data_IF_939391546839
#
_entry.id   IF_939391546839
#
_cell.length_a   1.000
_cell.length_b   1.000
_cell.length_c   1.000
_cell.angle_alpha   90.00
_cell.angle_beta   90.00
_cell.angle_gamma   90.00
#
_symmetry.space_group_name_H-M   'P 1'
#
loop_
_entity.id
_entity.type
_entity.pdbx_description
1 polymer ?
#
# COMPACT_ATOMS: atom_id res chain seq x y z
N UNK A 1 10.07 7.49 18.65
CA UNK A 1 8.76 7.69 19.32
C UNK A 1 7.85 8.69 19.00
N UNK A 2 7.19 8.78 17.95
CA UNK A 2 6.06 10.15 17.56
C UNK A 2 5.41 10.53 18.79
N UNK A 3 5.77 12.20 19.04
CA UNK A 3 5.01 12.39 20.36
C UNK A 3 3.43 12.62 20.02
N UNK A 4 2.81 11.67 21.00
CA UNK A 4 1.25 11.51 21.20
C UNK A 4 0.79 10.77 21.29
N UNK A 5 1.16 9.33 20.70
CA UNK A 5 0.54 7.85 20.60
C UNK A 5 -0.07 7.58 22.00
N UNK A 6 -1.08 7.23 22.04
CA UNK A 6 -1.90 6.60 22.94
C UNK A 6 -1.45 5.33 23.51
N UNK A 7 -1.58 5.11 24.94
CA UNK A 7 -0.67 3.62 25.47
C UNK A 7 -1.28 2.50 24.94
N UNK A 8 -2.23 2.69 24.47
CA UNK A 8 -2.64 1.71 23.00
C UNK A 8 -2.17 1.37 21.72
N UNK A 9 -1.41 2.17 21.71
CA UNK A 9 -0.35 1.60 20.03
C UNK A 9 0.62 0.72 20.86
N UNK A 10 0.93 -0.12 19.89
CA UNK A 10 2.03 -1.01 19.91
C UNK A 10 2.66 -1.27 18.71
N UNK A 11 3.96 -1.42 18.47
CA UNK A 11 5.04 -1.37 17.62
C UNK A 11 5.82 -3.31 17.83
N UNK A 12 5.78 -3.50 16.39
CA UNK A 12 6.63 -4.35 16.04
C UNK A 12 7.65 -4.19 15.09
N UNK A 13 8.21 -4.95 14.75
CA UNK A 13 9.70 -4.29 13.88
C UNK A 13 9.59 -5.68 13.02
N UNK A 14 9.81 -5.95 11.69
CA UNK A 14 9.63 -6.79 10.79
C UNK A 14 10.76 -6.55 10.02
N UNK A 15 11.70 -7.65 9.85
CA UNK A 15 12.66 -7.78 8.30
C UNK A 15 11.82 -8.08 6.99
N UNK A 16 10.47 -8.52 7.43
CA UNK A 16 10.30 -8.19 6.00
C UNK A 16 10.58 -9.85 5.62
N UNK A 17 10.57 -11.03 6.06
CA UNK A 17 10.96 -12.56 5.94
C UNK A 17 9.40 -13.17 6.06
N UNK A 18 9.30 -13.57 5.48
CA UNK A 18 8.14 -14.61 5.61
C UNK A 18 7.98 -14.79 6.91
N UNK A 19 8.82 -15.89 7.84
CA UNK A 19 8.33 -15.93 9.20
C UNK A 19 8.43 -14.79 9.65
N UNK A 20 9.07 -13.70 9.72
CA UNK A 20 8.51 -12.36 10.70
C UNK A 20 7.22 -11.85 10.01
N UNK A 21 6.47 -12.03 8.64
CA UNK A 21 5.43 -11.24 8.59
C UNK A 21 4.30 -12.30 9.53
N UNK A 22 4.54 -14.00 9.28
CA UNK A 22 3.38 -14.75 9.97
C UNK A 22 3.47 -14.74 11.15
N UNK A 23 4.68 -14.75 11.88
CA UNK A 23 4.82 -14.13 13.31
C UNK A 23 4.05 -12.82 13.96
N UNK A 24 4.29 -11.85 13.01
CA UNK A 24 3.62 -10.96 13.83
C UNK A 24 1.86 -10.53 13.46
N UNK A 25 1.93 -11.14 12.35
CA UNK A 25 0.01 -11.40 11.82
C UNK A 25 -0.47 -12.14 12.89
N UNK A 26 0.72 -13.18 13.56
CA UNK A 26 -0.32 -14.49 14.54
C UNK A 26 -0.57 -13.53 15.71
N UNK A 27 0.67 -13.20 16.08
CA UNK A 27 0.55 -12.38 17.56
C UNK A 27 -0.27 -10.90 17.56
N UNK A 28 -0.86 -10.71 16.45
CA UNK A 28 -1.31 -9.53 16.34
C UNK A 28 -3.33 -10.04 16.47
N UNK A 29 -3.47 -11.51 15.56
CA UNK A 29 -4.47 -12.05 15.09
C UNK A 29 -5.03 -12.67 16.94
N UNK A 30 -4.09 -13.63 17.71
CA UNK A 30 -4.44 -14.19 18.51
C UNK A 30 -5.00 -12.94 19.74
N UNK A 31 -4.34 -11.98 19.85
CA UNK A 31 -4.74 -11.11 20.81
C UNK A 31 -6.26 -9.83 20.45
N UNK A 32 -6.56 -10.06 18.86
CA UNK A 32 -7.76 -9.27 18.74
C UNK A 32 -8.81 -10.32 18.27
N UNK A 33 -8.50 -11.38 17.72
CA UNK A 33 -9.43 -12.50 17.09
C UNK A 33 -10.01 -12.12 15.61
N UNK A 34 -10.27 -10.20 16.01
CA UNK A 34 -10.32 -10.10 13.88
C UNK A 34 -9.92 -8.46 13.98
N UNK A 35 -9.61 -8.53 12.64
CA UNK A 35 -9.40 -7.05 12.06
C UNK A 35 -9.98 -6.59 11.00
N UNK A 36 -10.53 -5.30 12.06
CA UNK A 36 -11.99 -4.07 11.27
C UNK A 36 -10.51 -3.48 10.50
N UNK A 37 -9.67 -2.71 10.81
CA UNK A 37 -9.12 -2.40 9.68
C UNK A 37 -7.60 -2.63 9.29
N UNK A 38 -6.94 -2.56 7.59
CA UNK A 38 -5.48 -2.59 8.12
C UNK A 38 -5.12 -1.98 6.24
N UNK A 39 -4.07 -0.78 6.94
CA UNK A 39 -3.39 -0.34 6.09
C UNK A 39 -2.45 -0.07 5.91
N UNK A 40 -1.97 -0.75 4.73
CA UNK A 40 -0.40 -1.16 3.68
C UNK A 40 0.14 0.12 3.13
N UNK A 41 0.92 0.64 3.71
CA UNK A 41 1.79 1.84 3.12
C UNK A 41 3.41 1.53 2.80
N UNK A 42 4.01 0.49 2.58
CA UNK A 42 4.86 0.16 1.70
C UNK A 42 4.93 0.76 0.38
N UNK A 43 6.37 1.21 -0.11
CA UNK A 43 6.21 2.08 -0.93
C UNK A 43 7.84 2.28 -1.36
N UNK A 44 8.60 2.26 -2.38
CA UNK A 44 9.56 2.78 -2.98
C UNK A 44 9.90 3.10 -4.63
N UNK A 45 10.30 4.20 -4.70
CA UNK A 45 10.60 4.39 -5.98
C UNK A 45 12.03 4.79 -6.93
N UNK A 46 12.41 5.15 -5.83
CA UNK A 46 13.97 5.47 -6.01
C UNK A 46 14.69 5.15 -4.60
N UNK A 47 16.29 5.33 -4.75
CA UNK A 47 16.87 4.69 -3.43
C UNK A 47 18.64 5.37 -3.52
N UNK A 48 19.72 5.10 -3.08
CA UNK A 48 20.74 5.53 -3.21
C UNK A 48 21.07 5.42 -4.67
N UNK A 49 21.42 3.98 -5.22
CA UNK A 49 21.88 3.26 -6.41
C UNK A 49 21.15 3.35 -7.87
N UNK A 50 19.59 3.47 -7.53
CA UNK A 50 18.83 3.84 -8.38
C UNK A 50 17.92 4.75 -8.66
N UNK A 51 17.43 5.19 -9.49
CA UNK A 51 16.21 6.15 -9.97
C UNK A 51 15.50 5.45 -10.78
N UNK A 52 14.37 6.04 -10.95
CA UNK A 52 13.10 6.29 -12.09
C UNK A 52 13.67 5.93 -13.36
N UNK A 53 13.34 4.76 -14.46
CA UNK A 53 13.63 4.65 -15.54
C UNK A 53 13.11 5.80 -16.62
N UNK A 54 13.90 5.85 -17.50
CA UNK A 54 13.62 7.36 -18.25
C UNK A 54 13.66 6.23 -19.73
N UNK A 55 14.04 5.61 -19.97
CA UNK A 55 14.09 4.62 -21.23
C UNK A 55 14.64 3.47 -21.36
N UNK A 56 14.21 1.97 -22.10
CA UNK A 56 13.90 0.71 -22.15
C UNK A 56 15.27 0.42 -21.62
N UNK A 57 16.64 0.77 -21.96
CA UNK A 57 17.88 1.06 -21.32
C UNK A 57 18.08 0.82 -20.49
N UNK A 58 17.68 1.51 -19.35
CA UNK A 58 18.09 1.76 -18.17
C UNK A 58 17.43 0.62 -17.28
N UNK A 59 16.75 -0.32 -17.83
CA UNK A 59 15.92 -1.63 -16.93
C UNK A 59 17.22 -2.44 -16.47
N UNK A 60 17.02 -2.84 -15.23
CA UNK A 60 17.72 -3.46 -14.55
C UNK A 60 17.33 -4.64 -13.69
N UNK A 61 17.66 -5.87 -13.96
CA UNK A 61 17.01 -6.74 -13.28
C UNK A 61 16.75 -6.64 -11.79
N UNK A 62 17.82 -6.50 -11.00
CA UNK A 62 17.84 -6.42 -9.76
C UNK A 62 17.13 -4.88 -9.04
N UNK A 63 17.00 -3.81 -9.96
CA UNK A 63 16.33 -2.70 -9.62
C UNK A 63 14.77 -3.30 -9.63
N UNK A 64 14.04 -4.20 -10.62
CA UNK A 64 13.09 -4.60 -11.19
C UNK A 64 12.24 -5.80 -10.03
N UNK A 65 13.08 -6.49 -9.88
CA UNK A 65 13.27 -7.06 -8.72
C UNK A 65 12.87 -6.46 -7.00
N UNK A 66 13.86 -5.54 -6.57
CA UNK A 66 13.72 -5.01 -5.37
C UNK A 66 12.51 -3.89 -5.71
N UNK A 67 11.98 -3.12 -6.65
CA UNK A 67 10.52 -2.49 -6.87
C UNK A 67 9.65 -3.38 -6.64
N UNK A 68 9.40 -4.39 -7.04
CA UNK A 68 8.14 -5.84 -7.43
C UNK A 68 8.42 -5.90 -5.71
N UNK A 69 9.54 -6.67 -4.96
CA UNK A 69 9.01 -6.94 -3.80
C UNK A 69 8.66 -6.23 -2.87
N UNK A 70 8.85 -4.38 -3.19
CA UNK A 70 8.75 -3.83 -1.86
C UNK A 70 6.93 -3.20 -2.15
N UNK A 71 6.54 -3.39 -3.86
CA UNK A 71 5.50 -2.12 -3.90
C UNK A 71 4.37 -3.36 -4.35
N UNK A 72 4.81 -4.34 -4.52
CA UNK A 72 3.83 -5.82 -4.86
C UNK A 72 3.56 -6.71 -4.01
N UNK A 73 5.07 -7.66 -3.78
CA UNK A 73 4.84 -8.80 -2.90
C UNK A 73 4.55 -8.18 -1.72
N UNK A 74 5.43 -7.77 -0.78
CA UNK A 74 5.31 -7.27 0.89
C UNK A 74 3.99 -6.88 1.24
N UNK A 75 3.35 -6.01 -0.09
CA UNK A 75 2.04 -5.59 0.30
C UNK A 75 0.88 -7.00 0.63
N UNK A 76 1.02 -7.27 -0.47
CA UNK A 76 0.44 -8.95 -0.65
C UNK A 76 0.59 -10.18 0.67
N UNK A 77 1.57 -10.33 0.44
CA UNK A 77 2.05 -10.93 1.60
C UNK A 77 1.36 -10.13 3.05
N UNK A 78 1.42 -9.75 3.20
CA UNK A 78 0.60 -8.80 4.55
C UNK A 78 -0.37 -8.93 4.66
N UNK A 79 -1.58 -9.15 3.49
CA UNK A 79 -2.79 -8.96 3.42
C UNK A 79 -3.09 -10.54 3.90
N UNK A 80 -2.27 -11.25 2.67
CA UNK A 80 -2.20 -12.76 3.14
C UNK A 80 -2.20 -13.42 4.23
N UNK A 81 -1.21 -12.86 5.22
CA UNK A 81 -1.28 -13.05 6.39
C UNK A 81 -2.29 -12.84 7.52
N UNK A 82 -3.06 -11.69 7.24
CA UNK A 82 -4.23 -11.22 7.79
C UNK A 82 -5.61 -11.83 7.14
N UNK A 83 -5.56 -12.53 6.35
CA UNK A 83 -6.70 -12.80 5.55
C UNK A 83 -8.05 -13.67 6.73
N UNK A 84 -7.08 -14.50 7.60
CA UNK A 84 -8.21 -15.11 8.23
C UNK A 84 -8.70 -14.11 9.40
N UNK A 85 -8.07 -13.19 9.89
CA UNK A 85 -8.40 -12.40 10.64
C UNK A 85 -9.62 -11.36 10.12
N UNK A 86 -9.39 -10.62 9.26
CA UNK A 86 -9.95 -10.02 8.51
C UNK A 86 -11.23 -10.67 7.64
N UNK A 87 -11.03 -12.12 7.29
CA UNK A 87 -12.52 -13.21 6.70
C UNK A 87 -13.64 -13.20 7.94
N UNK A 88 -13.27 -13.12 9.57
CA UNK A 88 -14.20 -12.99 10.19
C UNK A 88 -14.47 -11.46 11.39
N UNK A 89 -14.03 -10.78 10.56
CA UNK A 89 -14.21 -9.53 10.88
C UNK A 89 -15.44 -8.91 11.05
N UNK A 90 -16.09 -8.19 10.99
CA UNK A 90 -17.77 -8.00 10.79
C UNK A 90 -17.80 -6.81 9.75
N UNK A 91 -17.15 -6.21 9.45
CA UNK A 91 -16.70 -4.67 8.66
C UNK A 91 -15.33 -4.69 7.89
N UNK A 92 -14.61 -5.60 7.62
CA UNK A 92 -13.34 -5.33 7.65
C UNK A 92 -12.99 -4.47 6.16
N UNK A 93 -11.72 -3.27 6.60
CA UNK A 93 -11.54 -2.29 5.55
C UNK A 93 -10.23 -2.69 5.47
N UNK A 94 -9.55 -2.72 4.34
CA UNK A 94 -8.45 -3.11 3.60
C UNK A 94 -7.75 -1.61 2.84
N UNK A 95 -6.85 -0.91 3.12
CA UNK A 95 -6.31 -0.18 2.15
C UNK A 95 -4.88 -0.21 1.69
N UNK A 96 -4.21 0.00 0.52
CA UNK A 96 -2.91 0.10 0.08
C UNK A 96 -2.85 0.87 -0.54
N UNK A 97 -1.61 1.44 -0.36
CA UNK A 97 -1.23 2.64 -0.79
C UNK A 97 -0.70 2.13 -2.47
N UNK A 98 -1.30 2.09 -3.39
CA UNK A 98 -1.14 2.41 -5.07
C UNK A 98 -0.35 4.26 -5.51
N UNK A 99 -0.49 3.88 -6.79
CA UNK A 99 -0.56 5.22 -7.49
C UNK A 99 -1.23 5.04 -8.85
N UNK A 100 -1.85 6.63 -9.12
CA UNK A 100 -2.37 6.89 -10.11
C UNK A 100 -1.43 6.32 -11.76
N UNK A 101 -0.04 6.42 -11.47
CA UNK A 101 0.80 5.64 -12.52
C UNK A 101 0.77 3.73 -12.39
N UNK A 102 -0.14 3.47 -11.59
CA UNK A 102 0.17 1.79 -11.91
C UNK A 102 -1.44 1.55 -12.94
N UNK A 103 -2.18 2.67 -13.15
CA UNK A 103 -2.74 2.49 -14.50
C UNK A 103 -2.50 2.48 -16.04
N UNK A 104 -2.73 1.29 -16.68
CA UNK A 104 -2.36 0.72 -18.09
C UNK A 104 -2.42 2.09 -18.55
N UNK A 105 -4.28 2.11 -18.54
CA UNK A 105 -5.00 2.92 -19.93
C UNK A 105 -4.92 4.65 -19.62
N UNK A 106 -3.98 5.16 -18.61
CA UNK A 106 -4.02 6.71 -18.39
C UNK A 106 -2.42 7.22 -18.60
N UNK A 107 -1.79 5.93 -18.76
CA UNK A 107 -0.36 5.80 -19.33
C UNK A 107 0.68 6.96 -20.16
N UNK A 108 0.04 7.97 -20.75
CA UNK A 108 0.73 8.27 -21.38
C UNK A 108 1.76 9.54 -21.63
N UNK A 109 2.62 9.39 -20.47
CA UNK A 109 4.29 9.66 -20.46
C UNK A 109 5.15 8.67 -20.74
N UNK A 110 5.08 7.57 -20.55
CA UNK A 110 5.74 6.67 -20.34
C UNK A 110 7.05 6.49 -19.09
N UNK A 111 8.18 5.74 -19.17
CA UNK A 111 9.37 6.00 -18.44
C UNK A 111 8.71 5.51 -16.81
N UNK A 112 9.61 5.12 -15.81
CA UNK A 112 9.37 4.52 -14.63
C UNK A 112 8.65 2.77 -14.38
N UNK A 113 9.30 2.50 -15.77
CA UNK A 113 8.92 1.56 -15.95
C UNK A 113 8.45 0.26 -14.87
N UNK A 114 9.52 0.01 -13.96
CA UNK A 114 9.05 -0.43 -12.82
C UNK A 114 8.52 -0.43 -12.08
N UNK A 115 8.45 0.51 -11.75
CA UNK A 115 7.42 1.50 -10.92
C UNK A 115 6.10 1.47 -11.28
N UNK A 116 5.45 1.94 -12.38
CA UNK A 116 4.22 1.70 -13.12
C UNK A 116 4.00 0.30 -13.00
N UNK A 117 4.88 -1.02 -13.75
CA UNK A 117 4.42 -2.21 -13.54
C UNK A 117 4.52 -2.65 -11.91
N UNK A 118 5.30 -2.11 -11.42
CA UNK A 118 4.82 -3.01 -9.75
C UNK A 118 3.19 -2.56 -9.13
N UNK A 119 3.15 -1.16 -9.32
CA UNK A 119 1.79 -0.34 -9.06
C UNK A 119 0.65 -1.02 -9.90
N UNK A 120 0.78 -1.23 -10.95
CA UNK A 120 -0.37 -2.07 -12.34
C UNK A 120 -0.56 -3.21 -11.42
N UNK A 121 0.44 -4.12 -11.30
CA UNK A 121 0.40 -5.84 -10.57
C UNK A 121 -0.02 -5.38 -9.03
N UNK A 122 0.17 -4.87 -8.43
CA UNK A 122 -0.32 -4.46 -6.71
C UNK A 122 -1.84 -4.27 -7.39
N UNK A 123 -2.03 -3.77 -7.98
CA UNK A 123 -3.77 -2.90 -8.59
C UNK A 123 -4.55 -4.15 -8.98
N UNK A 124 -3.82 -5.19 -9.73
CA UNK A 124 -4.69 -6.30 -10.44
C UNK A 124 -4.71 -7.71 -9.14
N UNK A 125 -3.57 -7.28 -8.11
CA UNK A 125 -3.80 -8.78 -6.92
C UNK A 125 -4.38 -7.88 -6.17
N UNK A 126 -4.74 -6.58 -5.89
CA UNK A 126 -6.09 -6.25 -4.48
C UNK A 126 -7.18 -6.40 -6.23
N UNK A 127 -7.79 -6.23 -7.14
CA UNK A 127 -8.76 -6.68 -7.53
C UNK A 127 -8.96 -8.02 -7.76
N UNK A 128 -8.01 -9.05 -7.23
CA UNK A 128 -8.27 -10.58 -7.50
C UNK A 128 -8.51 -10.71 -5.68
N UNK A 129 -7.78 -10.16 -4.61
CA UNK A 129 -8.49 -10.42 -3.30
C UNK A 129 -9.59 -9.50 -2.84
N UNK A 130 -10.01 -8.82 -3.93
CA UNK A 130 -11.38 -7.53 -3.63
C UNK A 130 -12.55 -8.81 -4.29
N UNK A 131 -12.34 -9.61 -4.88
CA UNK A 131 -13.01 -10.81 -5.59
C UNK A 131 -13.03 -11.96 -4.69
N UNK A 132 -12.68 -12.33 -3.82
CA UNK A 132 -12.31 -13.05 -3.19
C UNK A 132 -13.09 -13.35 -2.09
N UNK A 133 -12.40 -11.66 -0.97
CA UNK A 133 -13.31 -11.65 -0.22
C UNK A 133 -14.39 -11.28 -0.38
N UNK A 134 -15.18 -10.82 -1.94
CA UNK A 134 -16.33 -10.30 -1.60
C UNK A 134 -17.15 -11.63 -1.74
N UNK A 135 -16.42 -12.87 -2.15
CA UNK A 135 -17.40 -14.59 -1.66
C UNK A 135 -17.23 -14.81 -0.02
N UNK A 136 -15.88 -14.66 0.26
CA UNK A 136 -16.12 -14.99 1.76
C UNK A 136 -16.51 -13.96 2.46
N UNK A 137 -16.33 -12.75 2.77
CA UNK A 137 -17.21 -11.89 3.45
C UNK A 137 -17.36 -10.67 2.58
N UNK A 138 -19.24 -10.53 2.65
CA UNK A 138 -19.43 -9.68 1.80
C UNK A 138 -19.45 -7.93 2.48
N UNK A 139 -19.03 -7.85 3.34
CA UNK A 139 -19.49 -6.56 4.28
C UNK A 139 -17.68 -6.17 4.10
N UNK A 140 -16.62 -7.43 3.58
CA UNK A 140 -15.52 -6.44 3.19
C UNK A 140 -14.89 -5.58 1.92
N UNK A 141 -14.25 -4.49 2.22
CA UNK A 141 -13.63 -3.71 1.16
C UNK A 141 -11.66 -3.68 1.20
N UNK A 142 -11.76 -3.72 0.01
CA UNK A 142 -10.34 -3.19 -0.39
C UNK A 142 -10.58 -2.11 -1.36
N UNK A 143 -9.29 -1.18 -0.83
CA UNK A 143 -8.94 -0.18 -1.26
C UNK A 143 -7.43 -0.35 -1.78
N UNK A 144 -7.88 0.18 -3.21
CA UNK A 144 -6.04 0.79 -3.65
C UNK A 144 -6.30 2.25 -3.76
N UNK A 145 -5.32 2.81 -2.30
CA UNK A 145 -5.49 4.27 -2.26
C UNK A 145 -4.16 4.63 -2.86
N UNK A 146 -5.04 6.10 -4.00
CA UNK A 146 -3.97 6.79 -4.55
C UNK A 146 -4.07 8.10 -3.96
N UNK A 147 -2.50 8.72 -2.70
CA UNK A 147 -2.88 9.40 -2.18
C UNK A 147 -2.52 11.01 -3.16
N UNK A 148 -2.79 11.16 -4.47
CA UNK A 148 -1.57 12.47 -4.91
C UNK A 148 -0.68 12.21 -4.69
N UNK A 149 0.29 13.46 -4.84
CA UNK A 149 1.45 14.02 -4.26
C UNK A 149 1.49 14.49 -2.97
N UNK A 150 1.96 13.68 -1.94
CA UNK A 150 2.00 13.77 -0.90
C UNK A 150 3.58 14.32 -0.33
N UNK A 151 4.13 15.28 0.39
CA UNK A 151 4.76 15.41 0.76
C UNK A 151 5.56 14.80 1.69
N UNK A 152 6.80 13.98 1.05
CA UNK A 152 7.71 12.79 1.59
C UNK A 152 8.51 12.70 0.84
N UNK A 153 9.52 11.98 1.49
CA UNK A 153 11.01 11.90 1.05
C UNK A 153 11.13 11.13 -0.47
N UNK A 154 9.89 10.12 -0.51
CA UNK A 154 9.56 9.20 -1.76
C UNK A 154 9.27 10.51 -2.93
N UNK A 155 8.46 11.51 -2.60
CA UNK A 155 7.68 12.67 -3.87
C UNK A 155 8.90 13.66 -3.87
N UNK A 156 9.86 14.02 -2.89
CA UNK A 156 10.74 14.66 -3.41
C UNK A 156 11.20 15.29 -4.09
N UNK A 157 12.03 14.60 -4.87
CA UNK A 157 12.75 14.89 -6.31
C UNK A 157 11.94 14.98 -7.27
N UNK A 158 10.45 15.24 -7.01
CA UNK A 158 9.58 14.70 -8.52
C UNK A 158 9.02 16.32 -8.29
N UNK A 159 8.62 17.35 -7.03
CA UNK A 159 7.82 17.84 -6.01
C UNK A 159 7.67 19.24 -8.06
N UNK A 160 8.94 19.61 -8.49
CA UNK A 160 8.78 20.59 -8.79
C UNK A 160 8.16 20.33 -10.32
N UNK A 161 7.21 19.85 -10.39
CA UNK A 161 5.98 20.03 -11.55
C UNK A 161 4.86 19.62 -10.87
N UNK A 162 4.46 19.57 -9.73
CA UNK A 162 3.39 19.69 -8.71
C UNK A 162 2.67 21.09 -9.11
N UNK A 163 1.53 20.95 -9.37
CA UNK A 163 0.64 22.20 -9.57
C UNK A 163 0.27 22.68 -8.21
N UNK A 164 -0.20 23.92 -8.21
CA UNK A 164 -0.35 24.78 -6.66
C UNK A 164 -1.55 24.00 -5.60
N UNK A 165 -1.73 24.00 -4.81
CA UNK A 165 -2.20 23.25 -3.89
C UNK A 165 -2.76 21.68 -4.23
N UNK A 166 -1.79 21.37 -5.21
CA UNK A 166 -1.82 19.78 -5.17
C UNK A 166 -0.42 18.52 -4.91
N UNK A 167 0.50 19.43 -3.80
CA UNK A 167 1.57 18.68 -3.06
C UNK A 167 0.55 18.74 -1.64
N UNK A 168 0.23 17.52 -1.30
CA UNK A 168 -0.47 17.69 0.27
C UNK A 168 0.58 16.74 1.30
N UNK A 169 -0.10 17.45 2.23
CA UNK A 169 0.60 17.01 3.29
C UNK A 169 0.50 15.67 4.11
N UNK A 170 1.40 14.66 4.53
CA UNK A 170 0.92 13.89 5.30
C UNK A 170 -0.26 13.20 5.68
N UNK A 171 -0.46 14.16 6.98
CA UNK A 171 -1.61 14.45 7.94
C UNK A 171 -2.73 14.72 7.05
N UNK A 172 -2.88 15.58 5.97
CA UNK A 172 -4.16 15.83 5.20
C UNK A 172 -4.67 13.98 4.50
N UNK A 173 -3.45 13.60 3.96
CA UNK A 173 -3.84 12.26 3.48
C UNK A 173 -4.92 11.08 4.23
N UNK A 174 -3.24 10.92 5.34
CA UNK A 174 -4.03 10.09 6.78
C UNK A 174 -5.52 10.50 6.99
N UNK A 175 -5.97 11.69 7.60
CA UNK A 175 -7.42 12.31 7.32
C UNK A 175 -8.41 11.59 6.47
N UNK A 176 -7.91 12.00 5.25
CA UNK A 176 -8.98 11.49 3.96
C UNK A 176 -8.79 10.19 4.12
N UNK A 177 -7.85 9.14 4.18
CA UNK A 177 -7.82 7.73 4.13
C UNK A 177 -8.85 7.33 5.24
N UNK A 178 -8.38 7.98 6.68
CA UNK A 178 -9.64 7.44 7.95
C UNK A 178 -11.03 7.36 7.49
N UNK A 179 -11.10 8.83 7.21
CA UNK A 179 -12.41 9.04 6.71
C UNK A 179 -13.07 8.22 5.43
N UNK A 180 -12.43 7.76 4.44
CA UNK A 180 -12.44 7.33 3.08
C UNK A 180 -12.89 5.14 3.95
N UNK A 181 -12.19 5.17 5.31
CA UNK A 181 -12.03 3.75 5.24
C UNK A 181 -13.60 3.65 6.51
N UNK A 182 -13.66 4.85 6.99
CA UNK A 182 -15.04 4.89 7.98
C UNK A 182 -16.38 5.11 7.02
N UNK A 183 -16.45 6.21 6.09
CA UNK A 183 -17.70 6.51 5.52
C UNK A 183 -17.99 5.26 4.39
N UNK A 184 -16.86 4.23 4.18
CA UNK A 184 -16.89 3.24 2.96
C UNK A 184 -18.85 2.95 2.84
N UNK A 185 -19.78 2.67 2.15
CA UNK A 185 -20.99 1.82 2.11
C UNK A 185 -21.20 0.96 2.47
N UNK A 186 -21.19 0.33 3.78
CA UNK A 186 -21.88 -1.12 3.73
C UNK A 186 -23.03 -1.08 2.41
N UNK A 187 -22.32 -2.19 1.49
CA UNK A 187 -23.47 -2.65 0.78
C UNK A 187 -24.02 -4.12 1.00
#
# INVERSE_FOLDING_TARGET
TAPGLSSQVRHWSSDYSDASIESIAGAISDRSGTLERLVITNGILQGEDYRPERALRQLSRATMAKIFEVNTMLPMLWLGAFHEALRQAEQPRMAVLSARVGSIGDNHLGGWYSYRASKAALNMMLQCASVEFGRLNKSAQILAFHPGTVDTPLSEPFQRGVPEGKLFTPEFVAGRLVELLDDAPTT
#
